data_IF_554454912136
#
_entry.id   IF_554454912136
#
_cell.length_a   1.000
_cell.length_b   1.000
_cell.length_c   1.000
_cell.angle_alpha   90.00
_cell.angle_beta   90.00
_cell.angle_gamma   90.00
#
_symmetry.space_group_name_H-M   'P 1'
#
loop_
_entity.id
_entity.type
_entity.pdbx_description
1 polymer ?
#
# COMPACT_ATOMS: atom_id res chain seq x y z
N UNK A 1 -35.36 29.50 -18.87
CA UNK A 1 -33.74 29.42 -19.68
C UNK A 1 -32.33 29.19 -18.48
N UNK A 2 -33.16 29.94 -16.95
CA UNK A 2 -32.10 29.56 -16.24
C UNK A 2 -31.95 28.39 -15.65
N UNK A 3 -33.34 27.68 -14.99
CA UNK A 3 -33.21 26.26 -14.50
C UNK A 3 -32.46 25.48 -15.39
N UNK A 4 -32.05 25.75 -16.78
CA UNK A 4 -31.99 24.58 -17.73
C UNK A 4 -30.15 25.11 -17.43
N UNK A 5 -29.64 26.00 -17.84
CA UNK A 5 -28.21 26.44 -17.51
C UNK A 5 -27.80 25.91 -15.99
N UNK A 6 -28.79 26.07 -14.93
CA UNK A 6 -28.44 25.07 -13.53
C UNK A 6 -28.04 23.53 -13.59
N UNK A 7 -29.16 23.07 -14.70
CA UNK A 7 -29.24 21.64 -15.09
C UNK A 7 -27.78 21.14 -15.29
N UNK A 8 -27.65 21.72 -16.96
CA UNK A 8 -26.21 21.40 -17.59
C UNK A 8 -24.71 22.07 -17.04
N UNK A 9 -24.86 22.42 -15.95
CA UNK A 9 -23.96 23.23 -15.25
C UNK A 9 -23.49 22.02 -14.25
N UNK A 10 -24.59 21.57 -13.46
CA UNK A 10 -24.19 20.20 -12.38
C UNK A 10 -24.31 19.35 -13.42
N UNK A 11 -24.84 18.57 -14.35
CA UNK A 11 -24.25 17.55 -15.04
C UNK A 11 -22.65 17.59 -15.21
N UNK A 12 -22.28 18.74 -15.53
CA UNK A 12 -21.05 19.10 -16.38
C UNK A 12 -20.07 18.91 -14.91
N UNK A 13 -20.57 19.73 -13.86
CA UNK A 13 -19.61 19.64 -12.41
C UNK A 13 -19.81 18.28 -12.18
N UNK A 14 -21.12 17.23 -12.04
CA UNK A 14 -20.43 16.26 -11.39
C UNK A 14 -19.45 15.43 -12.50
N UNK A 15 -19.80 15.37 -13.52
CA UNK A 15 -18.51 14.45 -14.12
C UNK A 15 -17.31 15.03 -14.84
N UNK A 16 -16.72 16.53 -13.87
CA UNK A 16 -15.76 17.08 -13.80
C UNK A 16 -15.08 16.30 -12.48
N UNK A 17 -15.82 16.10 -11.57
CA UNK A 17 -15.92 15.81 -10.35
C UNK A 17 -15.52 13.81 -10.43
N UNK A 18 -15.97 13.43 -11.31
CA UNK A 18 -15.62 12.27 -11.40
C UNK A 18 -14.74 11.87 -12.48
N UNK A 19 -13.92 12.23 -13.12
CA UNK A 19 -12.94 12.18 -13.92
C UNK A 19 -12.01 12.86 -13.22
N UNK A 20 -12.18 13.83 -12.32
CA UNK A 20 -10.94 13.70 -11.23
C UNK A 20 -10.76 12.91 -10.10
N UNK A 21 -11.79 11.98 -9.54
CA UNK A 21 -11.73 10.77 -9.11
C UNK A 21 -10.98 9.58 -9.61
N UNK A 22 -11.46 9.47 -10.89
CA UNK A 22 -10.66 8.29 -11.41
C UNK A 22 -9.32 8.40 -11.62
N UNK A 23 -8.96 9.84 -11.94
CA UNK A 23 -7.67 10.32 -12.37
C UNK A 23 -6.59 10.37 -10.93
N UNK A 24 -7.46 10.72 -10.12
CA UNK A 24 -6.67 10.46 -8.32
C UNK A 24 -6.65 8.99 -7.87
N UNK A 25 -7.39 8.41 -8.52
CA UNK A 25 -7.72 7.18 -7.96
C UNK A 25 -5.92 6.32 -8.76
N UNK A 26 -6.25 6.46 -10.37
CA UNK A 26 -5.29 5.76 -10.94
C UNK A 26 -3.90 6.33 -10.89
N UNK A 27 -3.42 7.84 -10.41
CA UNK A 27 -2.33 8.10 -9.51
C UNK A 27 -2.12 6.92 -8.50
N UNK A 28 -2.64 7.37 -7.45
CA UNK A 28 -2.50 6.86 -6.39
C UNK A 28 -2.38 5.04 -6.58
N UNK A 29 -3.06 4.36 -7.26
CA UNK A 29 -2.55 2.66 -7.65
C UNK A 29 -1.11 2.94 -8.14
N UNK A 30 -0.78 3.56 -8.85
CA UNK A 30 0.18 3.78 -9.79
C UNK A 30 1.43 4.10 -8.77
N UNK A 31 1.40 5.22 -8.07
CA UNK A 31 2.35 5.21 -6.70
C UNK A 31 2.43 3.94 -5.88
N UNK A 32 1.23 3.71 -5.30
CA UNK A 32 0.85 2.56 -4.52
C UNK A 32 2.07 1.26 -4.92
N UNK A 33 2.02 1.17 -6.03
CA UNK A 33 2.39 -0.18 -6.83
C UNK A 33 4.32 0.42 -6.78
N UNK A 34 4.91 0.94 -7.15
CA UNK A 34 5.87 1.71 -7.27
C UNK A 34 6.76 1.63 -5.89
N UNK A 35 5.83 2.42 -4.90
CA UNK A 35 6.16 1.46 -3.23
C UNK A 35 6.69 0.72 -2.91
N UNK A 36 5.42 -0.51 -3.41
CA UNK A 36 6.05 -1.75 -2.80
C UNK A 36 6.88 -2.45 -3.38
N UNK A 37 7.44 -2.04 -5.10
CA UNK A 37 8.17 -2.71 -5.58
C UNK A 37 9.77 -2.18 -5.02
N UNK A 38 9.49 -0.88 -4.55
CA UNK A 38 10.74 -0.01 -4.11
C UNK A 38 11.06 -1.00 -2.59
N UNK A 39 9.63 -1.18 -1.43
CA UNK A 39 9.75 -1.62 -0.48
C UNK A 39 10.51 -2.87 -0.43
N UNK A 40 9.54 -4.06 -2.04
CA UNK A 40 10.74 -5.40 -2.16
C UNK A 40 12.05 -5.24 -2.18
N UNK A 41 12.45 -4.33 -3.26
CA UNK A 41 14.19 -3.83 -3.29
C UNK A 41 14.97 -3.62 -2.37
N UNK A 42 14.33 -3.10 -1.45
CA UNK A 42 15.22 -2.25 -0.15
C UNK A 42 15.17 -3.48 0.88
N UNK A 43 13.97 -4.21 0.96
CA UNK A 43 14.45 -5.68 2.06
C UNK A 43 15.69 -6.88 0.76
N UNK A 44 15.22 -7.02 -0.27
CA UNK A 44 16.21 -7.77 -0.98
C UNK A 44 17.86 -7.45 -0.74
N UNK A 45 18.00 -6.50 -0.90
CA UNK A 45 19.41 -5.54 -0.66
C UNK A 45 19.75 -6.01 0.85
N UNK A 46 18.55 -5.71 1.83
CA UNK A 46 19.12 -6.11 3.27
C UNK A 46 19.74 -7.53 3.36
N UNK A 47 18.87 -8.55 2.49
CA UNK A 47 19.04 -9.89 2.90
C UNK A 47 20.24 -10.39 1.98
N UNK A 48 20.35 -10.11 0.94
CA UNK A 48 21.81 -9.89 0.43
C UNK A 48 22.99 -9.46 1.04
N UNK A 49 23.18 -8.56 1.93
CA UNK A 49 24.39 -7.81 2.20
C UNK A 49 24.48 -8.57 3.56
N UNK A 50 23.21 -8.67 3.99
CA UNK A 50 23.50 -9.47 5.66
C UNK A 50 23.83 -10.97 5.34
N UNK A 51 23.99 -11.69 4.04
CA UNK A 51 24.11 -13.25 3.67
C UNK A 51 25.70 -12.77 3.19
N UNK A 52 26.29 -11.76 2.40
CA UNK A 52 27.40 -11.94 1.62
C UNK A 52 28.65 -11.29 2.30
N UNK A 53 28.20 -10.46 3.41
CA UNK A 53 29.03 -9.50 4.53
C UNK A 53 28.82 -9.78 6.07
N UNK A 54 28.12 -10.93 6.19
CA UNK A 54 27.89 -10.83 7.56
C UNK A 54 27.39 -9.78 8.82
N UNK A 55 26.27 -9.23 7.93
CA UNK A 55 25.39 -7.78 8.51
C UNK A 55 24.72 -8.09 9.70
N UNK A 56 24.84 -7.90 11.24
CA UNK A 56 24.09 -8.02 12.05
C UNK A 56 22.60 -7.12 11.81
N UNK A 57 21.98 -6.87 13.48
CA UNK A 57 20.88 -6.34 13.18
C UNK A 57 20.70 -4.76 12.96
N UNK A 58 22.42 -4.31 13.71
CA UNK A 58 22.86 -2.77 13.99
C UNK A 58 22.26 -2.27 12.50
N UNK A 59 22.65 -2.93 11.18
CA UNK A 59 22.74 -2.51 9.96
C UNK A 59 21.44 -1.66 9.62
N UNK A 60 20.44 -2.29 9.86
CA UNK A 60 18.76 -2.22 9.96
C UNK A 60 18.68 -0.50 10.64
N UNK A 61 19.08 -0.61 11.61
CA UNK A 61 19.06 0.72 13.01
C UNK A 61 20.25 1.94 11.53
N UNK A 62 21.00 1.63 11.61
CA UNK A 62 22.00 2.57 10.78
C UNK A 62 21.27 3.04 9.39
N UNK A 63 20.88 2.02 8.87
CA UNK A 63 19.90 2.49 7.50
C UNK A 63 18.80 3.02 7.72
N UNK A 64 18.00 2.70 8.76
CA UNK A 64 16.59 4.24 8.89
C UNK A 64 17.12 5.12 9.27
N UNK A 65 18.25 5.69 10.18
CA UNK A 65 19.18 6.67 10.63
C UNK A 65 19.17 7.47 8.72
N UNK A 66 19.87 6.91 7.72
CA UNK A 66 20.36 7.55 6.93
C UNK A 66 19.67 7.73 6.07
N UNK A 67 18.85 7.02 5.88
CA UNK A 67 17.58 6.64 4.93
C UNK A 67 16.25 8.32 5.42
N UNK A 68 16.16 8.32 6.87
CA UNK A 68 15.25 9.18 7.28
C UNK A 68 15.83 11.04 6.89
N UNK A 69 17.32 10.78 7.31
CA UNK A 69 18.25 11.99 7.19
C UNK A 69 17.85 12.58 5.50
N UNK A 70 18.14 11.47 5.09
CA UNK A 70 18.21 11.96 3.69
C UNK A 70 16.62 11.88 2.52
N UNK A 71 16.00 11.69 3.36
CA UNK A 71 14.58 11.67 2.45
C UNK A 71 12.91 11.84 4.16
N UNK A 72 13.15 13.01 4.28
CA UNK A 72 12.91 13.35 5.67
C UNK A 72 11.09 13.61 5.33
N UNK A 73 10.94 13.70 4.07
CA UNK A 73 9.57 13.70 3.74
C UNK A 73 8.73 12.11 4.19
N UNK A 74 9.53 11.58 3.58
CA UNK A 74 9.05 10.21 3.86
C UNK A 74 8.97 9.61 5.04
N UNK A 75 8.14 9.07 5.60
CA UNK A 75 7.60 8.37 6.66
C UNK A 75 7.81 6.71 6.79
N UNK A 76 8.26 6.01 5.53
CA UNK A 76 8.42 4.57 5.31
C UNK A 76 9.52 3.99 5.78
N UNK A 77 10.73 4.83 6.24
CA UNK A 77 12.29 4.41 6.35
C UNK A 77 12.43 4.46 8.25
N UNK A 78 10.97 3.76 9.02
CA UNK A 78 12.07 3.51 10.23
C UNK A 78 12.22 2.21 10.24
N UNK A 79 12.94 1.46 11.64
CA UNK A 79 14.10 0.27 11.80
C UNK A 79 12.69 -0.57 11.48
N UNK A 80 11.51 -0.21 12.27
CA UNK A 80 10.51 -1.66 12.31
C UNK A 80 10.04 -1.80 10.33
N UNK A 81 10.05 -0.87 10.03
CA UNK A 81 9.05 -0.53 8.30
C UNK A 81 10.06 -1.67 7.72
N UNK A 82 11.74 -0.94 7.70
CA UNK A 82 12.79 -2.00 7.69
C UNK A 82 12.61 -3.26 7.70
N UNK A 83 12.45 -3.77 8.66
CA UNK A 83 12.50 -4.95 9.17
C UNK A 83 11.51 -6.10 8.36
N UNK A 84 10.36 -5.25 8.16
CA UNK A 84 9.14 -5.71 7.59
C UNK A 84 9.66 -5.93 5.93
N UNK A 85 10.09 -4.73 5.31
CA UNK A 85 10.48 -4.64 3.74
C UNK A 85 11.58 -6.23 3.54
N UNK A 86 12.50 -6.77 4.88
CA UNK A 86 13.47 -7.30 4.52
C UNK A 86 12.89 -9.16 4.65
N UNK A 87 11.48 -8.85 5.45
CA UNK A 87 10.54 -10.03 5.37
C UNK A 87 9.57 -9.88 4.50
N UNK A 88 8.91 -9.06 3.86
CA UNK A 88 8.25 -9.49 2.67
C UNK A 88 9.66 -9.49 1.59
N UNK A 89 10.48 -8.98 1.18
CA UNK A 89 11.58 -9.46 0.46
C UNK A 89 12.04 -11.48 0.43
N UNK A 90 11.98 -11.57 1.99
CA UNK A 90 12.38 -13.26 1.93
C UNK A 90 11.03 -14.10 1.49
N UNK A 91 10.24 -13.59 1.95
CA UNK A 91 9.06 -14.29 1.44
C UNK A 91 8.50 -14.37 0.61
N UNK A 92 8.66 -13.40 -0.56
CA UNK A 92 8.11 -13.21 -1.82
C UNK A 92 9.48 -13.25 -2.67
N UNK A 93 10.33 -14.34 -2.56
CA UNK A 93 11.38 -13.45 -4.12
C UNK A 93 11.13 -13.22 -5.39
N UNK A 94 10.49 -14.33 -5.89
CA UNK A 94 10.02 -14.01 -7.41
C UNK A 94 9.55 -12.43 -7.64
N UNK A 95 10.10 -11.64 -8.59
CA UNK A 95 9.65 -10.27 -9.06
C UNK A 95 8.88 -10.28 -9.80
N UNK A 96 8.44 -11.50 -10.35
CA UNK A 96 7.34 -11.16 -11.80
C UNK A 96 5.93 -11.54 -10.15
N UNK A 97 5.85 -12.13 -10.11
CA UNK A 97 5.02 -12.77 -8.65
C UNK A 97 4.47 -11.36 -7.78
N UNK A 98 5.97 -10.88 -7.42
CA UNK A 98 5.92 -9.18 -6.42
C UNK A 98 4.99 -7.95 -7.89
N UNK A 99 5.34 -8.02 -8.97
CA UNK A 99 4.20 -7.43 -9.57
C UNK A 99 3.01 -7.61 -10.16
N UNK A 100 3.00 -8.94 -9.93
CA UNK A 100 1.31 -9.03 -10.11
C UNK A 100 0.56 -8.61 -8.81
N UNK A 101 1.29 -9.42 -7.63
CA UNK A 101 0.65 -8.85 -6.18
C UNK A 101 0.41 -7.85 -6.01
N UNK A 102 1.35 -6.99 -6.31
CA UNK A 102 1.80 -5.28 -5.99
C UNK A 102 0.37 -4.10 -6.67
N UNK A 103 0.37 -4.33 -7.45
CA UNK A 103 -0.91 -4.54 -8.05
C UNK A 103 -2.60 -4.29 -7.51
N UNK A 104 -2.59 -5.38 -6.28
CA UNK A 104 -4.07 -5.47 -6.18
C UNK A 104 -3.90 -4.99 -4.59
N UNK A 105 -2.56 -4.86 -3.84
CA UNK A 105 -2.71 -3.94 -2.35
C UNK A 105 -2.13 -2.90 -1.95
N UNK A 106 -2.53 -2.11 -0.64
CA UNK A 106 -2.16 -0.90 -0.18
C UNK A 106 -1.00 -1.28 0.69
N UNK A 107 -0.02 -0.92 0.77
CA UNK A 107 1.06 -1.38 2.00
C UNK A 107 0.69 -1.16 3.58
N UNK A 108 0.04 -0.58 3.96
CA UNK A 108 -0.62 -0.18 5.04
C UNK A 108 -1.14 -1.28 5.67
N UNK A 109 -1.58 -2.67 4.97
CA UNK A 109 -2.18 -3.97 5.50
C UNK A 109 -1.00 -4.35 6.20
N UNK A 110 0.50 -4.55 5.44
CA UNK A 110 1.65 -5.31 5.57
C UNK A 110 2.50 -5.06 6.77
N UNK A 111 1.65 -3.85 7.49
CA UNK A 111 2.45 -3.59 8.83
C UNK A 111 1.96 -3.95 10.31
N UNK A 112 0.70 -4.83 10.00
CA UNK A 112 -0.51 -4.99 10.74
C UNK A 112 -0.76 -6.40 11.35
N UNK A 113 0.45 -7.36 10.58
CA UNK A 113 0.24 -9.11 11.20
C UNK A 113 0.90 -9.50 12.21
N UNK A 114 1.11 -9.12 12.76
CA UNK A 114 1.56 -9.07 14.19
C UNK A 114 1.08 -10.43 14.63
N UNK A 115 1.39 -11.99 14.65
CA UNK A 115 1.45 -13.09 14.78
C UNK A 115 0.40 -13.97 14.38
N UNK A 116 0.38 -14.52 13.12
CA UNK A 116 0.09 -15.66 12.25
C UNK A 116 1.21 -16.58 11.40
N UNK A 117 0.93 -18.08 11.86
CA UNK A 117 1.90 -18.81 11.34
C UNK A 117 1.35 -19.11 9.68
N UNK A 118 2.49 -19.53 9.65
CA UNK A 118 3.05 -19.63 7.56
C UNK A 118 2.28 -20.21 6.96
N UNK A 119 1.18 -21.57 7.65
CA UNK A 119 0.07 -22.23 6.52
C UNK A 119 -0.92 -21.41 5.77
N UNK A 120 -1.27 -20.27 6.88
CA UNK A 120 -3.07 -19.69 6.49
C UNK A 120 -2.40 -18.20 5.88
N UNK A 121 -1.44 -17.89 4.88
CA UNK A 121 -1.05 -16.73 4.45
C UNK A 121 -1.98 -16.30 3.01
N UNK A 122 -1.62 -17.63 2.35
CA UNK A 122 -2.59 -17.32 1.15
C UNK A 122 -4.04 -17.51 0.61
N UNK A 123 -5.00 -17.17 2.17
CA UNK A 123 -6.12 -17.55 1.84
C UNK A 123 -6.61 -15.90 2.90
N UNK A 124 -5.80 -15.71 4.23
CA UNK A 124 -5.92 -14.68 4.73
C UNK A 124 -5.77 -12.76 4.20
N UNK A 125 -5.07 -12.97 2.86
CA UNK A 125 -5.05 -11.98 2.11
C UNK A 125 -5.99 -11.78 1.44
N UNK A 126 -7.33 -12.54 0.56
CA UNK A 126 -8.44 -12.65 0.25
C UNK A 126 -9.46 -13.03 0.46
N UNK A 127 -9.33 -13.49 2.10
CA UNK A 127 -10.95 -13.55 2.95
C UNK A 127 -11.56 -12.94 4.12
N UNK A 128 -10.79 -11.94 4.44
CA UNK A 128 -11.03 -11.14 5.86
C UNK A 128 -11.84 -10.04 5.92
N UNK A 129 -13.41 -9.88 5.27
CA UNK A 129 -14.17 -8.88 5.60
C UNK A 129 -14.13 -7.56 5.38
N UNK A 130 -14.89 -7.25 4.64
CA UNK A 130 -15.93 -6.00 4.91
C UNK A 130 -15.83 -4.91 3.98
N UNK A 131 -15.88 -5.05 2.82
CA UNK A 131 -16.95 -4.54 2.02
C UNK A 131 -18.88 -4.60 2.60
N UNK A 132 -18.18 -5.46 3.37
CA UNK A 132 -19.86 -5.94 3.56
C UNK A 132 -20.01 -4.87 5.10
N UNK A 133 -18.88 -4.37 5.86
CA UNK A 133 -19.74 -3.37 6.56
C UNK A 133 -19.76 -1.98 6.24
N UNK A 134 -19.33 -1.45 5.48
CA UNK A 134 -19.44 -0.13 4.86
C UNK A 134 -20.43 0.09 4.09
N UNK A 135 -20.67 -0.95 2.89
CA UNK A 135 -21.67 -0.41 1.73
C UNK A 135 -23.06 -1.09 2.73
N UNK A 136 -23.27 -1.44 3.61
CA UNK A 136 -24.35 -1.55 4.37
C UNK A 136 -25.21 -0.78 5.51
N UNK A 137 -23.91 -0.02 5.73
CA UNK A 137 -24.38 1.13 6.50
C UNK A 137 -23.99 2.63 5.92
N UNK A 138 -24.64 2.54 4.54
CA UNK A 138 -23.80 3.72 3.86
C UNK A 138 -25.03 4.20 3.15
N UNK A 139 -26.31 2.78 2.88
CA UNK A 139 -27.39 2.91 1.77
C UNK A 139 -28.70 2.56 2.61
N UNK A 140 -28.69 2.15 3.90
CA UNK A 140 -29.43 2.43 4.94
C UNK A 140 -29.97 3.04 5.67
N UNK A 141 -29.40 4.09 5.62
CA UNK A 141 -30.49 5.36 7.03
C UNK A 141 -31.81 6.44 5.84
N UNK A 142 -32.76 5.93 5.88
CA UNK A 142 -33.68 6.50 6.63
C UNK A 142 -34.59 6.36 6.93
N UNK A 143 -34.79 6.81 8.20
CA UNK A 143 -35.76 7.90 8.34
C UNK A 143 -37.83 6.95 7.39
N UNK A 144 -38.40 6.55 9.00
CA UNK A 144 -39.56 6.06 8.82
C UNK A 144 -40.15 4.73 8.39
#
# INVERSE_FOLDING_TARGET
MTKIIAKEYTEFLEQLKEQIAISRYKAARTVNKELLLLYHYIGTQILEKQKSQGWGSKVIEQLSRDLKAEFPEMKGFSTRNLKYMRQFAGEYQDIEFVQQLVAQLPWGHNVFSDGLSSGQRSEAILHKRSYRTWLVKKHHGNAD
#
